data_IF_575318310968
#
_entry.id   IF_575318310968
#
_cell.length_a   1.000
_cell.length_b   1.000
_cell.length_c   1.000
_cell.angle_alpha   90.00
_cell.angle_beta   90.00
_cell.angle_gamma   90.00
#
_symmetry.space_group_name_H-M   'P 1'
#
loop_
_entity.id
_entity.type
_entity.pdbx_description
1 polymer ?
#
# COMPACT_ATOMS: atom_id res chain seq x y z
N UNK A 1 3.68 6.34 17.77
CA UNK A 1 3.75 6.94 16.42
C UNK A 1 3.04 8.22 16.06
N UNK A 2 4.59 9.20 16.28
CA UNK A 2 3.34 10.55 15.97
C UNK A 2 3.23 10.74 14.51
N UNK A 3 2.49 12.11 14.48
CA UNK A 3 1.67 12.22 13.23
C UNK A 3 2.71 12.62 12.20
N UNK A 4 3.82 12.96 12.46
CA UNK A 4 4.61 13.10 10.94
C UNK A 4 5.49 11.96 10.83
N UNK A 5 5.66 11.02 11.76
CA UNK A 5 5.78 9.63 11.41
C UNK A 5 5.14 8.77 10.99
N UNK A 6 3.84 8.83 11.22
CA UNK A 6 2.47 8.45 10.17
C UNK A 6 2.56 9.07 8.71
N UNK A 7 3.01 10.48 8.54
CA UNK A 7 2.53 10.76 7.53
C UNK A 7 3.99 10.18 6.30
N UNK A 8 5.30 10.19 7.00
CA UNK A 8 6.34 9.47 6.39
C UNK A 8 6.33 8.25 5.99
N UNK A 9 5.71 7.40 6.96
CA UNK A 9 5.44 5.89 6.70
C UNK A 9 4.44 5.89 5.80
N UNK A 10 3.06 6.73 5.25
CA UNK A 10 1.87 6.47 4.61
C UNK A 10 2.63 6.86 3.40
N UNK A 11 3.49 7.93 3.13
CA UNK A 11 3.97 8.56 1.63
C UNK A 11 4.53 6.87 1.35
N UNK A 12 5.54 5.78 2.31
CA UNK A 12 6.31 5.00 1.69
C UNK A 12 5.47 3.79 1.26
N UNK A 13 4.26 3.72 2.25
CA UNK A 13 2.93 2.49 1.46
C UNK A 13 2.53 2.67 0.64
N UNK A 14 2.15 4.23 0.15
CA UNK A 14 1.88 4.77 -1.10
C UNK A 14 2.32 4.58 -2.12
N UNK A 15 4.04 4.48 -2.07
CA UNK A 15 4.80 4.06 -3.27
C UNK A 15 4.97 2.56 -3.77
N UNK A 16 4.63 1.82 -2.61
CA UNK A 16 4.78 0.45 -2.22
C UNK A 16 3.81 0.16 -3.28
N UNK A 17 2.22 0.57 -3.03
CA UNK A 17 1.46 -0.01 -3.34
C UNK A 17 1.47 0.69 -4.75
N UNK A 18 1.60 1.76 -5.64
CA UNK A 18 1.70 2.13 -6.70
C UNK A 18 3.17 0.70 -7.54
N UNK A 19 4.11 0.69 -6.68
CA UNK A 19 5.00 -0.05 -7.10
C UNK A 19 4.44 -1.64 -7.52
N UNK A 20 3.73 -2.26 -6.71
CA UNK A 20 3.15 -3.54 -6.39
C UNK A 20 2.20 -3.70 -7.90
N UNK A 21 1.28 -2.09 -8.21
CA UNK A 21 0.30 -2.66 -9.33
C UNK A 21 0.99 -2.46 -10.81
N UNK A 22 2.01 -1.95 -10.78
CA UNK A 22 2.85 -1.31 -11.88
C UNK A 22 3.50 -2.43 -12.13
N UNK A 23 4.27 -3.14 -11.03
CA UNK A 23 5.02 -4.42 -11.27
C UNK A 23 3.84 -5.80 -11.91
N UNK A 24 2.84 -5.66 -11.49
CA UNK A 24 1.90 -6.32 -11.46
C UNK A 24 1.11 -5.99 -13.25
N UNK A 25 1.55 -5.12 -13.90
CA UNK A 25 0.79 -4.57 -14.87
C UNK A 25 1.66 -4.84 -16.15
N UNK A 26 2.62 -5.32 -15.86
CA UNK A 26 3.95 -5.13 -16.48
C UNK A 26 4.21 -6.55 -16.80
N UNK A 27 3.85 -7.92 -15.88
CA UNK A 27 4.04 -9.20 -16.24
C UNK A 27 3.03 -9.06 -17.20
N UNK A 28 2.99 -10.06 -18.65
CA UNK A 28 2.67 -10.33 -19.71
C UNK A 28 1.74 -11.43 -19.14
N UNK A 29 0.18 -10.75 -19.21
CA UNK A 29 -1.11 -11.60 -19.64
C UNK A 29 -1.26 -12.55 -18.22
N UNK A 30 -0.21 -12.71 -17.05
CA UNK A 30 -1.13 -13.64 -16.15
C UNK A 30 -0.99 -12.77 -14.60
N UNK A 31 -1.72 -12.27 -14.92
CA UNK A 31 -2.54 -11.34 -13.66
C UNK A 31 -2.89 -12.54 -12.34
N UNK A 32 -2.15 -12.87 -11.83
CA UNK A 32 -2.63 -13.32 -10.90
C UNK A 32 -3.44 -12.74 -9.40
N UNK A 33 -4.86 -12.54 -10.27
CA UNK A 33 -5.43 -11.38 -8.94
C UNK A 33 -5.65 -11.47 -7.86
N UNK A 34 -5.42 -13.14 -7.13
CA UNK A 34 -5.36 -13.47 -6.03
C UNK A 34 -4.25 -13.41 -5.06
N UNK A 35 -3.17 -13.18 -5.91
CA UNK A 35 -1.78 -12.86 -4.73
C UNK A 35 -2.02 -11.60 -5.00
N UNK A 36 -1.84 -10.74 -5.89
CA UNK A 36 -2.07 -8.65 -5.86
C UNK A 36 -2.87 -8.51 -4.93
N UNK A 37 -4.31 -9.21 -4.68
CA UNK A 37 -5.16 -8.79 -3.76
C UNK A 37 -4.87 -9.09 -2.14
N UNK A 38 -3.74 -10.14 -1.96
CA UNK A 38 -3.70 -10.31 -0.53
C UNK A 38 -2.11 -9.31 -0.25
N UNK A 39 -1.67 -9.09 -1.60
CA UNK A 39 -0.58 -8.48 -0.84
C UNK A 39 -1.02 -7.05 -1.19
N UNK A 40 -2.20 -6.11 -1.30
CA UNK A 40 -2.51 -5.08 -1.49
C UNK A 40 -3.24 -5.05 -0.26
N UNK A 41 -3.85 -5.76 0.11
CA UNK A 41 -4.73 -5.78 1.32
C UNK A 41 -3.92 -5.59 2.23
N UNK A 42 -2.84 -6.24 2.90
CA UNK A 42 -2.08 -5.91 3.89
C UNK A 42 -1.52 -4.44 3.91
N UNK A 43 -1.24 -3.78 2.35
CA UNK A 43 -0.85 -2.32 2.66
C UNK A 43 -1.86 -1.57 2.27
N UNK A 44 -3.36 -1.89 2.25
CA UNK A 44 -4.36 -0.82 2.40
C UNK A 44 -4.73 -0.68 3.96
N UNK A 45 -4.46 -2.05 4.78
CA UNK A 45 -5.25 -1.80 6.35
C UNK A 45 -4.03 -1.02 6.81
N UNK A 46 -2.29 -1.70 6.49
CA UNK A 46 -1.47 -0.38 6.73
C UNK A 46 -1.60 1.15 6.95
N UNK A 47 -2.40 1.50 5.74
CA UNK A 47 -2.68 2.59 4.85
C UNK A 47 -3.53 3.27 5.69
N UNK A 48 -4.55 2.34 6.27
CA UNK A 48 -6.06 2.77 7.05
C UNK A 48 -5.41 3.27 8.72
N UNK A 49 -4.51 2.28 8.81
CA UNK A 49 -4.21 3.10 10.64
C UNK A 49 -3.18 3.69 10.20
N UNK A 50 -2.31 4.33 9.01
CA UNK A 50 -1.78 5.25 9.51
C UNK A 50 -2.58 6.46 9.49
N UNK A 51 -3.46 6.61 7.95
CA UNK A 51 -4.35 7.49 8.38
C UNK A 51 -5.38 7.65 9.53
N UNK A 52 -5.49 7.37 10.36
CA UNK A 52 -6.18 7.49 11.52
C UNK A 52 -5.69 7.67 12.66
N UNK A 53 -4.09 7.82 12.72
CA UNK A 53 -3.23 8.22 13.27
C UNK A 53 -2.81 9.79 13.05
N UNK A 54 -3.17 9.89 11.77
CA UNK A 54 -2.96 11.47 11.38
C UNK A 54 -4.23 12.17 11.20
N UNK A 55 -5.28 11.45 11.28
CA UNK A 55 -6.73 12.21 11.30
C UNK A 55 -7.35 12.23 13.40
N UNK A 56 -6.56 11.48 13.68
CA UNK A 56 -6.46 11.57 15.34
C UNK A 56 -6.79 12.81 16.37
#
# INVERSE_FOLDING_TARGET
>A
MTRNEAKLELFKVNRQIEKKIVEHKNELGQYNKSIVANELQLLWDRKDILKNIINS
#
